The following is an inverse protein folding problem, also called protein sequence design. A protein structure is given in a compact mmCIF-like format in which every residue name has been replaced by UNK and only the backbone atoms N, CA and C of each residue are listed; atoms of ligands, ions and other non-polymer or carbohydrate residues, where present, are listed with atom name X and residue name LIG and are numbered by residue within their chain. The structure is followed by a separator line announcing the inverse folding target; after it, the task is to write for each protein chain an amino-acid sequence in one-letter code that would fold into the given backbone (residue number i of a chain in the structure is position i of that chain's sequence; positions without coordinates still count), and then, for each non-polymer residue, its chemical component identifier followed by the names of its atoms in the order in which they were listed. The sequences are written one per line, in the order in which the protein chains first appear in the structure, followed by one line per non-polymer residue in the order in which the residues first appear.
data_IF_111644373256
#
_entry.id   IF_111644373256
#
_cell.length_a   1.000
_cell.length_b   1.000
_cell.length_c   1.000
_cell.angle_alpha   90.00
_cell.angle_beta   90.00
_cell.angle_gamma   90.00
#
_symmetry.space_group_name_H-M   'P 1'
#
loop_
_entity.id
_entity.type
_entity.pdbx_description
1 polymer ?
#
# COMPACT_ATOMS: atom_id res chain seq x y z
N UNK A 1 -41.78 -89.58 38.28
CA UNK A 1 -40.34 -90.13 38.35
C UNK A 1 -39.16 -89.65 37.38
N UNK A 2 -37.91 -89.02 37.90
CA UNK A 2 -36.27 -88.84 37.31
C UNK A 2 -36.33 -88.59 35.60
N UNK A 3 -35.43 -87.51 35.49
CA UNK A 3 -34.19 -86.85 36.29
C UNK A 3 -33.65 -85.83 35.60
N UNK A 4 -33.14 -84.42 36.51
CA UNK A 4 -32.23 -83.42 35.99
C UNK A 4 -31.38 -83.79 34.42
N UNK A 5 -30.96 -82.55 34.24
CA UNK A 5 -29.29 -81.76 34.38
C UNK A 5 -29.39 -80.40 33.43
N UNK A 6 -28.98 -79.63 34.50
CA UNK A 6 -27.78 -78.13 34.70
C UNK A 6 -27.48 -77.84 33.29
N UNK A 7 -27.87 -76.36 33.15
CA UNK A 7 -26.58 -75.68 32.66
C UNK A 7 -26.85 -73.88 33.13
N UNK A 8 -26.73 -73.48 34.39
CA UNK A 8 -26.62 -72.08 34.63
C UNK A 8 -25.92 -71.24 33.97
N UNK A 9 -25.83 -70.12 34.19
CA UNK A 9 -25.10 -68.95 34.44
C UNK A 9 -24.64 -68.08 32.71
N UNK A 10 -25.77 -67.30 32.64
CA UNK A 10 -25.48 -66.28 31.95
C UNK A 10 -26.77 -65.27 32.43
N UNK A 11 -26.72 -65.14 33.84
CA UNK A 11 -28.06 -64.38 34.23
C UNK A 11 -27.06 -62.72 34.79
N UNK A 12 -25.87 -62.16 34.32
CA UNK A 12 -25.27 -61.48 35.07
C UNK A 12 -24.87 -60.82 34.04
N UNK A 13 -25.31 -60.30 33.34
CA UNK A 13 -25.22 -59.53 31.73
C UNK A 13 -26.19 -58.30 32.07
N UNK A 14 -27.41 -58.11 32.89
CA UNK A 14 -28.80 -57.65 33.26
C UNK A 14 -28.47 -56.54 34.28
N UNK A 15 -27.27 -55.77 34.57
CA UNK A 15 -27.49 -54.87 35.28
C UNK A 15 -26.33 -53.83 34.52
N UNK A 16 -26.03 -53.69 33.45
CA UNK A 16 -24.74 -52.89 33.05
C UNK A 16 -25.51 -52.25 31.25
N UNK A 17 -26.93 -52.21 30.91
CA UNK A 17 -27.65 -51.33 29.79
C UNK A 17 -28.54 -50.64 29.92
N UNK A 18 -28.57 -49.65 31.08
CA UNK A 18 -28.90 -48.68 31.85
C UNK A 18 -28.24 -47.39 31.48
N UNK A 19 -27.18 -47.62 30.54
CA UNK A 19 -26.71 -46.32 30.00
C UNK A 19 -26.19 -46.70 28.66
N UNK A 20 -27.46 -46.14 27.67
CA UNK A 20 -27.23 -46.07 26.39
C UNK A 20 -28.97 -46.06 25.73
N UNK A 21 -28.98 -44.72 25.22
CA UNK A 21 -30.11 -44.20 24.96
C UNK A 21 -30.42 -44.81 23.51
N UNK A 22 -31.72 -45.45 22.97
CA UNK A 22 -32.46 -45.96 22.47
C UNK A 22 -31.51 -45.69 20.58
N UNK A 23 -30.63 -46.75 20.25
CA UNK A 23 -30.46 -46.73 18.84
C UNK A 23 -30.32 -48.68 18.49
N UNK A 24 -31.74 -49.23 17.99
CA UNK A 24 -32.14 -50.08 17.66
C UNK A 24 -32.37 -49.92 16.21
N UNK A 25 -30.77 -50.20 15.61
CA UNK A 25 -30.70 -50.28 13.78
C UNK A 25 -31.10 -51.60 13.53
N UNK A 26 -32.57 -51.55 12.87
CA UNK A 26 -32.34 -52.65 11.89
C UNK A 26 -31.37 -53.39 10.90
N UNK A 27 -30.55 -53.85 11.21
CA UNK A 27 -29.22 -54.43 10.23
C UNK A 27 -29.83 -55.21 9.61
N UNK A 28 -30.85 -55.34 8.77
CA UNK A 28 -31.21 -56.33 7.95
C UNK A 28 -30.12 -56.73 6.87
N UNK A 29 -30.00 -58.26 6.45
CA UNK A 29 -29.12 -59.02 5.56
C UNK A 29 -29.05 -58.11 4.22
N UNK A 30 -27.70 -57.96 3.88
CA UNK A 30 -28.22 -57.41 2.31
C UNK A 30 -28.10 -58.79 2.00
N UNK A 31 -29.40 -58.55 1.02
CA UNK A 31 -29.76 -59.92 -0.06
C UNK A 31 -29.32 -59.20 -1.15
N UNK A 32 -28.64 -60.40 -2.11
CA UNK A 32 -28.44 -59.87 -3.10
C UNK A 32 -29.63 -59.64 -4.12
N UNK A 33 -30.01 -58.41 -4.97
CA UNK A 33 -31.47 -58.65 -5.52
C UNK A 33 -31.20 -59.53 -6.86
N UNK A 34 -32.39 -59.65 -6.95
CA UNK A 34 -32.81 -60.88 -8.16
C UNK A 34 -32.27 -60.40 -9.65
N UNK A 35 -31.96 -61.27 -10.34
CA UNK A 35 -31.43 -60.31 -12.08
C UNK A 35 -33.11 -60.17 -12.35
N UNK A 36 -34.21 -60.52 -12.23
CA UNK A 36 -35.18 -59.82 -12.34
C UNK A 36 -36.22 -58.15 -12.19
N UNK A 37 -35.25 -58.00 -10.81
CA UNK A 37 -35.19 -56.61 -10.14
C UNK A 37 -34.69 -55.72 -9.80
N UNK A 38 -33.39 -56.19 -10.50
CA UNK A 38 -32.08 -55.39 -10.58
C UNK A 38 -31.90 -54.16 -10.99
N UNK A 39 -32.29 -53.50 -11.94
CA UNK A 39 -33.09 -52.35 -12.28
C UNK A 39 -33.90 -51.14 -11.65
N UNK A 40 -34.55 -52.17 -10.59
CA UNK A 40 -35.51 -51.07 -9.72
C UNK A 40 -34.83 -51.28 -8.16
N UNK A 41 -34.14 -51.67 -8.10
CA UNK A 41 -32.51 -51.97 -7.06
C UNK A 41 -31.63 -50.96 -7.32
N UNK A 42 -31.25 -50.71 -8.21
CA UNK A 42 -30.63 -49.94 -8.83
C UNK A 42 -31.02 -48.12 -9.20
N UNK A 43 -32.49 -48.31 -9.79
CA UNK A 43 -33.29 -46.98 -9.92
C UNK A 43 -33.36 -46.40 -8.41
N UNK A 44 -33.82 -47.34 -7.11
CA UNK A 44 -33.92 -46.67 -5.66
C UNK A 44 -32.70 -46.44 -5.30
N UNK A 45 -31.85 -47.10 -5.36
CA UNK A 45 -30.10 -46.75 -4.75
C UNK A 45 -29.88 -45.20 -5.21
N UNK A 46 -30.03 -45.02 -6.91
CA UNK A 46 -30.13 -43.71 -7.96
C UNK A 46 -30.86 -42.62 -6.68
N UNK A 47 -32.26 -43.01 -6.71
CA UNK A 47 -32.91 -41.79 -5.71
C UNK A 47 -32.80 -41.51 -4.43
N UNK A 48 -31.64 -42.58 -3.34
CA UNK A 48 -31.59 -41.86 -2.16
C UNK A 48 -30.44 -41.64 -2.51
N UNK A 49 -29.32 -41.77 -3.52
CA UNK A 49 -28.35 -41.00 -3.72
C UNK A 49 -28.51 -39.74 -3.74
N UNK A 50 -29.01 -39.52 -5.01
CA UNK A 50 -29.88 -38.21 -5.36
C UNK A 50 -30.39 -37.23 -3.92
N UNK A 51 -31.30 -37.56 -3.28
CA UNK A 51 -32.05 -37.22 -2.03
C UNK A 51 -30.66 -36.66 -1.08
N UNK A 52 -29.70 -38.01 -1.03
CA UNK A 52 -29.00 -37.26 0.05
C UNK A 52 -27.97 -36.49 -0.94
N UNK A 53 -27.33 -36.49 -1.64
CA UNK A 53 -26.80 -35.50 -2.52
C UNK A 53 -27.65 -33.76 -2.64
N UNK A 54 -29.18 -33.98 -2.54
CA UNK A 54 -29.80 -32.44 -2.71
C UNK A 54 -29.90 -31.86 -1.57
N UNK A 55 -30.22 -32.95 -0.28
CA UNK A 55 -29.93 -32.42 1.27
C UNK A 55 -28.31 -31.76 1.36
N UNK A 56 -27.80 -32.01 0.90
CA UNK A 56 -26.11 -31.51 1.02
C UNK A 56 -25.93 -30.20 0.38
N UNK A 57 -26.66 -30.55 -0.50
CA UNK A 57 -26.64 -28.93 -1.31
C UNK A 57 -27.26 -27.86 -0.55
N UNK A 58 -28.58 -28.24 0.20
CA UNK A 58 -29.01 -27.40 0.79
C UNK A 58 -28.95 -26.84 1.77
N UNK A 59 -28.15 -27.58 2.83
CA UNK A 59 -27.09 -26.98 3.68
C UNK A 59 -25.82 -25.98 2.92
N UNK A 60 -25.20 -26.55 2.50
CA UNK A 60 -24.18 -25.76 1.84
C UNK A 60 -24.62 -24.27 1.03
N UNK A 61 -25.45 -24.99 0.75
CA UNK A 61 -26.47 -23.16 0.21
C UNK A 61 -26.82 -22.30 1.29
N UNK A 62 -27.39 -23.04 2.32
CA UNK A 62 -27.82 -22.07 3.50
C UNK A 62 -26.37 -21.38 4.23
N UNK A 63 -25.32 -22.43 4.59
CA UNK A 63 -23.95 -21.69 5.35
C UNK A 63 -23.83 -20.76 3.63
N UNK A 64 -23.15 -20.95 3.03
CA UNK A 64 -23.11 -19.66 1.69
C UNK A 64 -23.81 -18.22 1.92
N UNK A 65 -24.92 -18.34 2.25
CA UNK A 65 -26.37 -17.10 2.59
C UNK A 65 -25.37 -16.26 3.96
N UNK A 66 -25.15 -17.05 4.75
CA UNK A 66 -24.83 -16.47 6.51
C UNK A 66 -23.85 -15.91 5.89
N UNK A 67 -22.38 -16.49 5.31
CA UNK A 67 -21.20 -16.28 4.96
C UNK A 67 -21.62 -14.99 4.12
N UNK A 68 -21.97 -14.83 3.36
CA UNK A 68 -21.83 -13.45 2.32
C UNK A 68 -22.74 -12.44 3.30
N UNK A 69 -23.92 -13.06 4.11
CA UNK A 69 -24.75 -11.71 5.45
C UNK A 69 -23.25 -11.11 5.82
N UNK A 70 -22.72 -11.85 6.88
CA UNK A 70 -21.54 -11.78 7.48
C UNK A 70 -20.33 -10.83 6.93
N UNK A 71 -19.79 -11.06 5.67
CA UNK A 71 -19.16 -10.39 4.95
C UNK A 71 -19.11 -9.33 4.57
N UNK A 72 -20.37 -8.98 4.12
CA UNK A 72 -21.15 -7.59 3.74
C UNK A 72 -20.99 -6.66 4.97
N UNK A 73 -21.62 -7.16 6.54
CA UNK A 73 -21.63 -6.84 7.61
C UNK A 73 -20.19 -6.20 7.85
N UNK A 74 -19.12 -6.96 7.90
CA UNK A 74 -17.83 -6.58 8.09
C UNK A 74 -17.93 -5.51 7.08
N UNK A 75 -18.00 -5.54 5.88
CA UNK A 75 -17.55 -4.69 4.47
C UNK A 75 -18.11 -3.57 5.13
N UNK A 76 -19.07 -3.27 5.32
CA UNK A 76 -20.09 -2.09 6.24
C UNK A 76 -19.76 -1.63 7.75
N UNK A 77 -18.88 -2.25 8.29
CA UNK A 77 -18.75 -1.92 9.57
C UNK A 77 -17.15 -0.98 9.52
N UNK A 78 -15.96 -1.87 9.63
CA UNK A 78 -14.91 -1.44 9.25
C UNK A 78 -14.43 -1.29 8.45
N UNK A 79 -15.34 -1.63 7.11
CA UNK A 79 -13.96 -0.87 6.09
C UNK A 79 -14.95 0.44 6.12
N UNK A 80 -16.32 0.87 6.22
CA UNK A 80 -16.88 2.44 6.32
C UNK A 80 -15.95 2.93 7.40
N UNK A 81 -15.73 2.87 8.55
CA UNK A 81 -15.52 3.54 9.53
C UNK A 81 -13.91 3.63 9.09
N UNK A 82 -12.70 2.96 8.47
CA UNK A 82 -11.81 3.38 8.22
C UNK A 82 -11.86 4.31 6.81
N UNK A 83 -12.66 4.21 6.44
CA UNK A 83 -12.72 5.00 4.86
C UNK A 83 -13.24 6.83 5.75
N UNK A 84 -14.07 6.70 6.52
CA UNK A 84 -14.00 8.16 7.17
C UNK A 84 -13.22 8.78 7.48
N UNK A 85 -12.33 8.02 8.77
CA UNK A 85 -11.24 8.41 9.30
C UNK A 85 -9.85 8.70 8.00
N UNK A 86 -10.14 8.14 6.77
CA UNK A 86 -8.81 8.43 5.73
C UNK A 86 -9.61 9.72 5.30
N UNK A 87 -10.79 10.10 5.11
CA UNK A 87 -11.50 11.65 4.67
C UNK A 87 -11.41 12.60 5.74
N UNK A 88 -11.28 12.39 7.36
CA UNK A 88 -11.14 13.18 7.78
C UNK A 88 -9.55 13.27 7.96
N UNK A 89 -8.90 13.05 7.82
CA UNK A 89 -6.71 12.84 7.31
C UNK A 89 -7.16 13.66 6.42
N UNK A 90 -7.54 13.63 5.16
CA UNK A 90 -7.24 14.53 3.87
C UNK A 90 -7.93 15.47 4.46
N UNK A 91 -8.53 15.66 5.08
CA UNK A 91 -9.28 17.62 5.23
C UNK A 91 -8.12 18.48 6.58
N UNK A 92 -7.87 17.37 7.26
CA UNK A 92 -6.79 18.04 7.96
C UNK A 92 -5.70 18.49 7.31
N UNK A 93 -5.13 17.17 6.28
CA UNK A 93 -3.93 17.63 5.52
C UNK A 93 -3.94 18.57 4.68
N UNK A 94 -5.32 18.69 4.05
CA UNK A 94 -5.24 20.29 3.34
C UNK A 94 -5.32 21.70 3.83
N UNK A 95 -6.12 21.39 5.15
CA UNK A 95 -5.41 22.71 6.03
C UNK A 95 -3.79 22.93 6.52
N UNK A 96 -3.52 22.01 6.75
CA UNK A 96 -2.13 21.80 6.96
C UNK A 96 -1.10 22.65 5.84
N UNK A 97 -1.61 21.87 4.35
CA UNK A 97 -1.52 22.62 3.25
C UNK A 97 -1.53 23.89 3.20
N UNK A 98 -2.41 24.57 3.58
CA UNK A 98 -3.17 26.03 3.30
C UNK A 98 -1.90 26.44 4.04
N UNK A 99 -2.04 26.20 5.61
CA UNK A 99 -1.31 26.96 6.36
C UNK A 99 0.89 27.40 5.86
N UNK A 100 1.38 25.96 5.19
CA UNK A 100 2.06 25.47 4.56
C UNK A 100 2.66 26.59 3.34
N UNK A 101 1.18 26.68 2.49
CA UNK A 101 0.88 27.64 1.79
C UNK A 101 1.34 29.07 1.95
N UNK A 102 0.99 29.23 2.62
CA UNK A 102 1.06 30.76 3.59
C UNK A 102 2.35 30.86 3.86
N UNK A 103 3.12 30.03 3.85
CA UNK A 103 4.84 30.09 4.31
C UNK A 103 5.19 30.26 2.76
N UNK A 104 4.65 29.52 1.88
CA UNK A 104 5.45 29.68 0.41
C UNK A 104 5.21 31.16 -0.26
N UNK A 105 5.00 32.30 0.29
CA UNK A 105 5.61 33.24 0.07
C UNK A 105 7.40 33.09 0.69
N UNK A 106 7.97 33.42 -0.29
CA UNK A 106 9.28 33.02 0.26
C UNK A 106 9.48 34.71 0.52
N UNK A 107 10.06 34.51 1.34
CA UNK A 107 11.04 35.51 2.55
C UNK A 107 11.46 36.12 1.22
N UNK A 108 11.31 37.93 0.73
CA UNK A 108 11.27 38.17 -0.27
C UNK A 108 12.49 38.85 0.23
N UNK A 109 13.92 38.54 0.35
CA UNK A 109 15.15 38.59 0.84
C UNK A 109 15.60 39.90 -0.55
N UNK A 110 15.57 40.91 -0.61
CA UNK A 110 15.95 42.19 -1.33
C UNK A 110 17.09 41.32 -2.07
N UNK A 111 17.03 41.15 -3.24
CA UNK A 111 18.30 40.55 -3.97
C UNK A 111 19.41 41.24 -3.89
N UNK A 112 20.36 40.64 -3.25
CA UNK A 112 21.86 41.37 -2.93
C UNK A 112 21.98 41.80 -4.41
N UNK A 113 22.93 42.85 -4.28
CA UNK A 113 23.98 42.98 -5.57
C UNK A 113 24.62 42.73 -6.00
N UNK A 114 25.85 42.23 -4.88
CA UNK A 114 26.66 41.01 -4.96
C UNK A 114 27.06 40.12 -3.53
N UNK A 115 28.02 39.23 -3.62
CA UNK A 115 29.31 38.44 -3.12
C UNK A 115 29.72 38.66 -1.63
N UNK A 116 29.44 40.42 -1.50
CA UNK A 116 30.32 41.11 -0.46
C UNK A 116 29.75 41.36 0.51
N UNK A 117 28.67 41.27 1.03
CA UNK A 117 28.18 42.28 2.02
C UNK A 117 28.35 40.86 3.49
N UNK A 118 28.07 39.89 2.98
CA UNK A 118 28.78 38.60 4.15
C UNK A 118 29.71 37.51 3.72
N UNK A 119 30.89 37.83 4.41
CA UNK A 119 31.88 36.69 4.28
C UNK A 119 31.92 35.45 4.95
N UNK A 120 31.27 35.33 5.67
CA UNK A 120 31.21 34.08 6.36
C UNK A 120 29.57 33.44 5.60
N UNK A 121 29.17 33.84 4.66
CA UNK A 121 28.45 33.21 3.91
C UNK A 121 28.35 32.14 2.82
N UNK A 122 27.82 30.77 3.17
CA UNK A 122 28.73 29.86 2.22
C UNK A 122 27.20 29.58 1.49
N UNK A 123 27.01 29.35 0.39
CA UNK A 123 25.70 28.77 -0.54
C UNK A 123 24.91 29.58 -1.35
N UNK A 124 23.75 29.37 -1.81
CA UNK A 124 23.55 29.91 -3.31
C UNK A 124 22.44 31.09 -2.46
N UNK A 125 22.42 32.00 -3.75
CA UNK A 125 21.70 33.69 -3.38
C UNK A 125 21.09 33.76 -4.42
N UNK A 126 20.38 34.70 -4.52
CA UNK A 126 19.77 35.16 -5.79
C UNK A 126 20.82 36.87 -5.90
N UNK A 127 21.37 37.15 -6.70
CA UNK A 127 22.48 37.88 -7.28
C UNK A 127 21.35 39.25 -8.54
N UNK A 128 20.98 40.11 -8.03
CA UNK A 128 20.49 41.65 -9.13
C UNK A 128 21.32 42.54 -8.96
N UNK A 129 22.28 42.78 -9.90
CA UNK A 129 23.05 43.76 -10.07
C UNK A 129 22.35 45.25 -10.89
N UNK A 130 22.56 46.16 -9.77
CA UNK A 130 21.88 47.00 -10.57
C UNK A 130 21.47 47.65 -12.36
N UNK A 131 20.39 47.83 -12.30
CA UNK A 131 20.17 47.45 -14.11
C UNK A 131 20.09 46.46 -14.80
N UNK A 132 20.60 44.94 -13.81
CA UNK A 132 20.42 43.73 -14.50
C UNK A 132 19.15 42.91 -14.15
N UNK A 133 19.37 41.85 -14.71
CA UNK A 133 18.11 40.48 -14.33
C UNK A 133 18.76 39.78 -13.15
N UNK A 134 18.11 39.79 -12.47
CA UNK A 134 18.49 38.76 -11.26
C UNK A 134 18.88 37.07 -11.40
N UNK A 135 19.97 36.58 -11.00
CA UNK A 135 20.62 35.28 -11.85
C UNK A 135 21.07 34.81 -9.82
N UNK A 136 20.91 33.21 -9.92
CA UNK A 136 21.17 32.52 -8.71
C UNK A 136 22.81 32.26 -9.17
N UNK A 137 23.42 32.42 -7.99
CA UNK A 137 25.06 31.98 -7.91
C UNK A 137 25.61 31.43 -6.50
N UNK A 138 26.31 30.47 -6.46
CA UNK A 138 26.81 30.41 -5.60
C UNK A 138 28.01 31.47 -5.03
N UNK A 139 27.79 31.38 -3.44
CA UNK A 139 28.59 32.45 -2.80
C UNK A 139 29.67 31.92 -2.03
N UNK A 140 30.83 32.29 -1.44
CA UNK A 140 31.74 31.72 -0.08
C UNK A 140 32.73 32.29 0.13
N UNK A 141 33.37 32.96 1.45
CA UNK A 141 34.29 33.84 1.20
C UNK A 141 33.99 35.27 1.02
N UNK A 142 32.59 35.59 0.59
CA UNK A 142 32.87 36.91 0.19
C UNK A 142 32.74 37.06 -1.41
N UNK A 143 33.00 35.70 -2.22
CA UNK A 143 33.18 35.13 -3.79
C UNK A 143 32.05 35.01 -4.45
N UNK A 144 31.66 35.58 -5.59
CA UNK A 144 30.60 34.41 -6.42
C UNK A 144 31.62 33.79 -7.48
N UNK A 145 31.02 32.93 -7.49
CA UNK A 145 31.65 31.55 -7.96
C UNK A 145 31.11 31.67 -9.50
N UNK A 146 31.79 32.10 -11.10
CA UNK A 146 31.90 31.95 -11.98
C UNK A 146 30.92 30.71 -12.76
N UNK A 147 32.09 29.62 -12.20
CA UNK A 147 31.85 28.67 -13.01
C UNK A 147 32.35 27.60 -11.22
N UNK A 148 31.77 26.00 -11.33
CA UNK A 148 32.24 25.37 -10.07
C UNK A 148 31.79 23.96 -11.22
N UNK A 149 32.86 23.13 -10.83
CA UNK A 149 33.23 21.93 -11.20
C UNK A 149 33.71 21.08 -9.86
N UNK A 150 33.10 19.89 -9.99
CA UNK A 150 33.88 19.01 -9.05
C UNK A 150 33.47 17.17 -9.47
N UNK A 151 32.70 17.14 -9.95
CA UNK A 151 31.59 15.50 -10.30
C UNK A 151 31.81 15.29 -11.57
N UNK A 152 31.82 16.30 -12.61
CA UNK A 152 31.48 15.96 -14.42
C UNK A 152 29.34 15.59 -14.37
N UNK A 153 29.31 16.18 -13.32
CA UNK A 153 27.69 15.85 -13.48
C UNK A 153 26.99 16.69 -14.56
N UNK A 154 27.58 17.97 -14.92
CA UNK A 154 27.03 18.85 -16.16
C UNK A 154 28.17 18.88 -17.25
N UNK A 155 27.95 18.26 -18.18
CA UNK A 155 28.35 18.43 -19.70
C UNK A 155 28.52 20.04 -19.68
N UNK A 156 30.09 20.28 -19.84
CA UNK A 156 30.56 22.00 -20.50
C UNK A 156 30.80 21.88 -22.14
N UNK A 157 31.21 21.06 -22.64
CA UNK A 157 31.05 21.20 -24.48
C UNK A 157 29.29 21.81 -24.91
N UNK A 158 29.25 22.88 -24.24
CA UNK A 158 27.76 23.93 -24.69
C UNK A 158 28.27 24.72 -26.03
N UNK A 159 27.05 24.64 -26.83
CA UNK A 159 26.86 25.76 -27.53
C UNK A 159 26.97 27.09 -26.79
N UNK A 160 27.24 28.04 -27.89
CA UNK A 160 27.23 29.74 -27.38
C UNK A 160 26.28 30.18 -27.00
N UNK A 161 25.11 29.85 -27.36
CA UNK A 161 23.68 30.53 -26.15
C UNK A 161 23.32 30.04 -25.24
N UNK A 162 24.23 28.45 -24.79
CA UNK A 162 23.90 28.28 -23.12
C UNK A 162 25.32 29.07 -22.69
N UNK A 163 26.35 29.17 -23.21
CA UNK A 163 27.43 29.86 -22.62
C UNK A 163 27.09 31.19 -22.32
N UNK A 164 25.88 32.17 -23.54
CA UNK A 164 25.66 33.48 -23.38
C UNK A 164 24.76 33.13 -21.99
N UNK A 165 23.86 32.20 -21.93
CA UNK A 165 22.89 32.78 -20.92
C UNK A 165 23.37 31.92 -19.50
N UNK A 166 24.29 31.03 -19.75
CA UNK A 166 24.57 29.94 -18.45
C UNK A 166 23.63 28.81 -18.26
N UNK A 167 24.26 27.86 -17.77
CA UNK A 167 23.95 26.34 -17.31
C UNK A 167 23.93 25.52 -16.12
N UNK A 168 23.59 24.73 -16.13
CA UNK A 168 24.18 23.75 -14.38
C UNK A 168 23.18 24.08 -13.58
N UNK A 169 23.57 23.64 -12.49
CA UNK A 169 22.69 24.16 -11.03
C UNK A 169 23.53 24.92 -10.17
N UNK A 170 23.28 25.83 -9.91
CA UNK A 170 24.22 26.79 -8.36
C UNK A 170 24.71 25.64 -6.96
N UNK A 171 23.48 25.22 -6.99
CA UNK A 171 23.70 23.91 -5.83
C UNK A 171 24.96 23.07 -6.56
N UNK A 172 25.31 22.41 -6.92
CA UNK A 172 26.09 21.64 -7.86
C UNK A 172 27.02 22.19 -8.70
N UNK A 173 27.16 21.86 -10.56
CA UNK A 173 28.40 21.89 -11.11
C UNK A 173 27.54 23.28 -12.19
N UNK A 174 28.22 24.59 -12.39
CA UNK A 174 27.41 25.00 -13.36
C UNK A 174 28.27 26.45 -13.74
N UNK A 175 27.77 27.43 -14.73
CA UNK A 175 28.05 28.26 -15.48
C UNK A 175 27.37 29.41 -15.19
N UNK A 176 27.55 30.44 -14.95
CA UNK A 176 26.82 31.81 -14.80
C UNK A 176 26.00 32.37 -15.70
N UNK A 177 26.88 31.94 -16.94
CA UNK A 177 26.30 32.81 -18.38
C UNK A 177 27.08 33.82 -18.32
N UNK A 178 27.57 34.65 -19.53
CA UNK A 178 28.40 35.35 -20.05
C UNK A 178 27.72 36.87 -19.85
N UNK A 179 26.16 37.07 -20.23
CA UNK A 179 25.11 38.40 -20.10
C UNK A 179 25.61 38.35 -18.54
N UNK A 180 25.11 37.20 -17.37
CA UNK A 180 25.58 37.53 -15.50
C UNK A 180 26.71 38.08 -15.55
N UNK A 181 27.81 37.32 -16.02
CA UNK A 181 28.91 37.59 -15.94
C UNK A 181 29.23 39.19 -16.53
N UNK A 182 28.70 39.70 -17.28
CA UNK A 182 29.18 40.95 -18.15
C UNK A 182 28.57 41.71 -16.81
N UNK A 183 27.01 41.48 -16.74
CA UNK A 183 26.34 42.33 -15.47
C UNK A 183 26.91 42.68 -14.31
N UNK A 184 27.55 41.51 -14.30
CA UNK A 184 28.50 41.74 -12.63
C UNK A 184 30.04 42.60 -12.77
N UNK A 185 30.44 42.24 -14.22
CA UNK A 185 32.18 43.08 -13.99
C UNK A 185 31.78 44.64 -14.46
N UNK A 186 31.03 45.21 -15.11
CA UNK A 186 30.50 46.32 -15.68
C UNK A 186 30.77 47.19 -14.48
N UNK A 187 29.60 46.82 -13.60
CA UNK A 187 29.28 47.86 -12.09
C UNK A 187 30.60 48.80 -11.50
N UNK A 188 31.39 47.46 -11.16
CA UNK A 188 32.57 47.70 -10.15
C UNK A 188 34.10 46.80 -10.73
N UNK A 189 34.80 47.25 -10.15
CA UNK A 189 36.34 46.78 -10.59
C UNK A 189 36.27 45.04 -9.55
N UNK A 190 36.42 44.36 -10.24
CA UNK A 190 36.57 42.97 -9.60
C UNK A 190 37.99 41.98 -9.77
N UNK A 191 38.35 40.98 -9.16
CA UNK A 191 39.15 40.24 -8.74
C UNK A 191 38.78 39.36 -8.83
N UNK A 192 39.76 38.27 -10.35
CA UNK A 192 39.37 36.94 -10.70
C UNK A 192 40.34 36.26 -9.38
N UNK A 193 40.14 35.54 -8.93
CA UNK A 193 40.94 34.15 -8.35
C UNK A 193 41.10 32.81 -8.88
#
# INVERSE_FOLDING_TARGET
MKIMKYGATCAIVLVLDMVIGANTVFGETIGSCPKREQMLCKKRDIISLWKELSHELGELKEEMVNINETVNNLKKDELGELKQEIDDIKEALNDVKKEILGIENPIQIPPHMDCSGNRSFTGVRTIQPHGQNAFRAYCSGGCVYIARRFDGSVDFYRDWVEYQSGFGNPEGEYFIGLDNLHGLVTQEKYKLR
#
